data_IF_874902921632
#
_entry.id   IF_874902921632
#
_cell.length_a   1.000
_cell.length_b   1.000
_cell.length_c   1.000
_cell.angle_alpha   90.00
_cell.angle_beta   90.00
_cell.angle_gamma   90.00
#
_symmetry.space_group_name_H-M   'P 1'
#
loop_
_entity.id
_entity.type
_entity.pdbx_description
1 polymer ?
#
# COMPACT_ATOMS: atom_id res chain seq x y z
N UNK A 1 -5.70 37.38 -8.48
CA UNK A 1 -4.42 36.51 -7.24
C UNK A 1 -3.53 35.82 -7.43
N UNK A 2 -1.93 35.99 -7.49
CA UNK A 2 -1.20 34.99 -8.26
C UNK A 2 -0.88 33.62 -7.74
N UNK A 3 -0.31 33.14 -8.51
CA UNK A 3 -0.04 31.46 -8.34
C UNK A 3 0.78 31.58 -7.12
N UNK A 4 1.71 32.37 -6.75
CA UNK A 4 2.63 32.20 -5.68
C UNK A 4 1.64 32.74 -4.33
N UNK A 5 0.81 33.70 -4.33
CA UNK A 5 -0.45 33.68 -3.06
C UNK A 5 -1.26 32.50 -3.00
N UNK A 6 -1.60 31.67 -3.80
CA UNK A 6 -2.37 30.70 -4.03
C UNK A 6 -1.67 29.42 -3.31
N UNK A 7 -0.63 29.64 -3.15
CA UNK A 7 0.38 28.17 -2.90
C UNK A 7 0.73 28.51 -1.46
N UNK A 8 0.80 29.81 -0.89
CA UNK A 8 1.10 30.63 -0.12
C UNK A 8 -0.02 30.09 1.10
N UNK A 9 -1.27 30.43 0.66
CA UNK A 9 -2.59 30.00 1.54
C UNK A 9 -2.65 28.95 1.35
N UNK A 10 -2.14 28.37 0.50
CA UNK A 10 -2.12 26.39 0.75
C UNK A 10 -1.61 25.90 1.49
N UNK A 11 -0.25 26.34 1.76
CA UNK A 11 0.94 25.79 2.49
C UNK A 11 0.40 26.29 4.14
N UNK A 12 -0.25 26.94 4.46
CA UNK A 12 -0.48 27.73 5.61
C UNK A 12 -1.57 26.54 5.76
N UNK A 13 -2.71 26.17 5.19
CA UNK A 13 -3.70 25.34 5.19
C UNK A 13 -2.94 23.91 5.93
N UNK A 14 -2.29 23.71 4.62
CA UNK A 14 -1.75 22.28 5.05
C UNK A 14 -0.95 21.95 6.75
N UNK A 15 -0.20 23.09 6.84
CA UNK A 15 0.24 23.04 8.09
C UNK A 15 -0.62 22.80 9.28
N UNK A 16 -1.57 23.34 9.21
CA UNK A 16 -2.87 23.17 10.30
C UNK A 16 -3.27 22.25 10.65
N UNK A 17 -3.39 21.29 8.94
CA UNK A 17 -3.69 20.11 8.96
C UNK A 17 -2.61 18.20 9.08
N UNK A 18 -1.49 19.39 9.19
CA UNK A 18 0.11 18.18 9.38
C UNK A 18 -0.36 18.35 11.43
N UNK A 19 -0.71 19.04 12.10
CA UNK A 19 -0.57 19.57 13.31
C UNK A 19 -1.53 18.33 14.12
N UNK A 20 -2.90 18.21 13.60
CA UNK A 20 -4.18 17.69 13.45
C UNK A 20 -4.05 16.08 13.04
N UNK A 21 -2.58 15.47 12.68
CA UNK A 21 -2.83 13.82 11.97
C UNK A 21 -1.79 13.24 12.94
N UNK A 22 -0.94 14.12 14.41
CA UNK A 22 0.09 13.27 14.83
C UNK A 22 -0.43 11.93 15.67
N UNK A 23 -1.91 11.51 15.56
CA UNK A 23 -2.57 10.62 16.79
C UNK A 23 -3.16 9.30 16.20
N UNK A 24 -2.79 8.55 15.82
CA UNK A 24 -3.52 7.33 15.17
C UNK A 24 -2.87 6.03 15.19
N UNK A 25 -3.46 4.96 15.21
CA UNK A 25 -3.12 3.43 15.48
C UNK A 25 -2.84 2.23 14.31
N UNK A 26 -2.48 1.27 14.81
CA UNK A 26 -1.63 0.50 13.95
C UNK A 26 -2.73 -0.80 13.53
N UNK A 27 -3.49 -0.69 12.52
CA UNK A 27 -4.18 -1.82 11.70
C UNK A 27 -4.02 -2.20 10.41
N UNK A 28 -3.60 -3.55 9.61
CA UNK A 28 -3.80 -3.49 8.57
C UNK A 28 -3.97 -2.08 7.32
N UNK A 29 -5.42 -2.02 7.79
CA UNK A 29 -6.37 -1.15 6.50
C UNK A 29 -5.87 -0.08 6.77
N UNK A 30 -5.20 0.60 8.06
CA UNK A 30 -4.73 1.85 8.44
C UNK A 30 -3.68 2.08 7.78
N UNK A 31 -2.61 0.53 7.44
CA UNK A 31 -0.99 1.24 7.22
C UNK A 31 -1.74 1.54 5.54
N UNK A 32 -1.99 0.69 4.74
CA UNK A 32 -2.43 0.86 3.81
C UNK A 32 -3.21 2.30 3.19
N UNK A 33 -4.02 2.70 4.14
CA UNK A 33 -4.95 4.40 4.32
C UNK A 33 -3.35 5.11 4.62
N UNK A 34 -1.91 5.12 5.51
CA UNK A 34 -1.34 5.81 5.33
C UNK A 34 -0.33 6.02 4.44
N UNK A 35 -0.63 4.75 3.63
CA UNK A 35 0.39 4.95 2.70
C UNK A 35 -0.15 5.60 1.37
N UNK A 36 -1.42 5.06 1.08
CA UNK A 36 -2.31 6.08 0.44
C UNK A 36 -2.05 7.73 0.41
N UNK A 37 -2.16 8.15 2.20
CA UNK A 37 -2.35 9.28 2.18
C UNK A 37 -0.34 9.95 2.06
N UNK A 38 0.74 9.06 2.22
CA UNK A 38 2.03 9.49 2.30
C UNK A 38 2.18 9.96 0.81
N UNK A 39 1.92 8.97 0.04
CA UNK A 39 2.24 9.16 -1.47
C UNK A 39 1.41 10.61 -1.91
N UNK A 40 0.01 10.47 -1.58
CA UNK A 40 -0.95 11.75 -2.23
C UNK A 40 -0.57 12.93 -1.61
N UNK A 41 0.03 13.29 -0.26
CA UNK A 41 1.03 14.20 0.35
C UNK A 41 2.25 14.55 -0.34
N UNK A 42 3.06 13.81 -0.84
CA UNK A 42 3.95 14.00 -1.34
C UNK A 42 3.80 14.48 -2.87
N UNK A 43 3.10 13.97 -3.33
CA UNK A 43 2.77 14.22 -4.98
C UNK A 43 1.98 15.71 -4.58
N UNK A 44 0.80 16.50 -3.81
CA UNK A 44 0.60 17.22 -3.72
C UNK A 44 1.79 18.32 -3.35
N UNK A 45 2.87 18.25 -2.11
CA UNK A 45 4.37 19.22 -1.85
C UNK A 45 5.08 18.86 -3.17
N UNK A 46 5.37 18.11 -3.78
CA UNK A 46 6.14 18.32 -4.99
C UNK A 46 5.43 19.83 -5.93
N UNK A 47 4.36 19.34 -6.07
CA UNK A 47 3.24 20.18 -7.05
C UNK A 47 3.78 21.36 -6.60
N UNK A 48 2.93 21.93 -4.92
CA UNK A 48 3.81 23.12 -4.72
C UNK A 48 4.71 23.88 -5.24
N UNK A 49 6.02 22.69 -4.65
CA UNK A 49 7.26 23.12 -4.74
C UNK A 49 7.39 24.03 -6.48
N UNK A 50 6.83 23.01 -7.26
CA UNK A 50 7.09 23.24 -8.62
C UNK A 50 6.51 24.68 -9.58
N UNK A 51 5.32 25.26 -8.71
CA UNK A 51 4.83 26.59 -8.85
C UNK A 51 4.71 27.49 -7.46
N UNK A 52 5.87 27.37 -6.47
CA UNK A 52 6.61 28.73 -5.62
C UNK A 52 6.53 29.85 -5.96
N UNK A 53 7.04 29.72 -6.85
CA UNK A 53 7.53 30.72 -7.75
C UNK A 53 6.99 31.88 -8.71
N UNK A 54 5.92 31.00 -8.95
CA UNK A 54 5.26 31.93 -10.30
C UNK A 54 4.15 32.60 -9.80
N UNK A 55 4.42 33.51 -11.22
CA UNK A 55 4.22 34.80 -10.86
C UNK A 55 2.79 34.93 -11.74
N UNK A 56 2.48 34.04 -12.33
CA UNK A 56 1.02 34.30 -13.24
C UNK A 56 -0.15 34.07 -12.70
N UNK A 57 -0.78 34.72 -13.10
CA UNK A 57 -2.40 34.59 -12.43
C UNK A 57 -2.96 33.39 -12.33
N UNK A 58 -3.58 33.12 -10.77
CA UNK A 58 -4.17 32.12 -10.61
C UNK A 58 -5.78 31.82 -11.44
N UNK A 59 -5.53 31.30 -12.39
CA UNK A 59 -6.72 31.16 -13.51
C UNK A 59 -6.61 28.95 -13.71
N UNK A 60 -8.23 29.06 -14.49
CA UNK A 60 -8.17 27.86 -14.46
C UNK A 60 -6.91 27.11 -15.56
N UNK A 61 -6.47 27.60 -15.94
CA UNK A 61 -5.15 26.79 -17.23
C UNK A 61 -4.37 26.78 -16.38
N UNK A 62 -3.71 27.94 -15.47
CA UNK A 62 -2.74 27.38 -14.58
C UNK A 62 -3.07 27.14 -13.29
N UNK A 63 -3.78 26.76 -13.15
CA UNK A 63 -4.46 25.65 -11.85
C UNK A 63 -4.72 24.39 -12.11
N UNK A 64 -5.00 24.11 -13.41
CA UNK A 64 -4.99 22.91 -14.04
C UNK A 64 -4.55 21.76 -13.41
N UNK A 65 -3.01 22.14 -13.83
CA UNK A 65 -2.22 20.84 -12.82
C UNK A 65 -2.25 20.46 -11.25
N UNK A 66 -3.35 21.22 -10.52
CA UNK A 66 -3.73 21.09 -9.24
C UNK A 66 -5.27 20.60 -9.43
N UNK A 67 -6.27 20.74 -10.31
CA UNK A 67 -7.10 19.83 -10.89
C UNK A 67 -6.79 18.33 -11.24
N UNK A 68 -5.67 18.63 -11.98
CA UNK A 68 -5.25 17.04 -12.83
C UNK A 68 -4.41 16.08 -11.54
N UNK A 69 -4.37 17.04 -10.09
CA UNK A 69 -3.84 15.71 -9.29
C UNK A 69 -4.96 15.52 -8.53
N UNK A 70 -5.78 15.99 -8.73
CA UNK A 70 -7.63 15.47 -7.45
C UNK A 70 -7.67 14.25 -8.27
N UNK A 71 -8.14 14.79 -9.75
CA UNK A 71 -8.41 13.93 -10.49
C UNK A 71 -8.11 12.31 -10.79
N UNK A 72 -6.37 12.28 -10.61
CA UNK A 72 -5.62 11.51 -10.59
C UNK A 72 -5.29 10.93 -8.98
N UNK A 73 -5.91 11.63 -8.68
CA UNK A 73 -5.95 10.47 -6.82
C UNK A 73 -7.23 10.11 -6.61
N UNK A 74 -8.23 10.39 -7.32
CA UNK A 74 -9.59 10.14 -7.69
C UNK A 74 -10.09 8.63 -8.18
N UNK A 75 -9.60 8.58 -9.59
CA UNK A 75 -9.36 7.19 -9.96
C UNK A 75 -8.40 6.23 -9.22
N UNK A 76 -7.21 6.38 -8.42
CA UNK A 76 -6.65 5.61 -7.34
C UNK A 76 -7.42 5.04 -6.19
N UNK A 77 -8.44 6.25 -5.84
CA UNK A 77 -9.17 5.93 -3.99
C UNK A 77 -10.46 5.14 -4.86
N UNK A 78 -11.29 5.86 -5.82
CA UNK A 78 -12.54 4.85 -5.86
C UNK A 78 -12.31 3.59 -5.81
N UNK A 79 -13.80 3.08 -4.89
CA UNK A 79 -13.94 1.96 -4.94
C UNK A 79 -13.06 1.33 -3.78
N UNK A 80 -12.11 2.25 -2.75
CA UNK A 80 -11.77 1.71 -2.25
C UNK A 80 -12.30 2.85 -0.42
N UNK A 81 -11.30 2.26 0.82
CA UNK A 81 -12.08 2.97 1.95
C UNK A 81 -11.16 4.46 2.30
N UNK A 82 -10.40 4.53 1.29
CA UNK A 82 -9.61 5.38 1.48
C UNK A 82 -10.03 6.89 1.00
N UNK A 83 -11.71 6.22 0.41
CA UNK A 83 -12.42 7.47 0.01
C UNK A 83 -13.01 8.63 0.82
N UNK A 84 -13.49 9.61 -0.32
CA UNK A 84 -13.57 11.07 0.78
C UNK A 84 -14.52 10.49 1.57
N UNK A 85 -16.14 10.31 1.26
CA UNK A 85 -17.05 9.96 2.11
C UNK A 85 -17.28 9.20 3.22
N UNK A 86 -16.10 7.79 2.93
CA UNK A 86 -16.11 6.89 3.83
C UNK A 86 -15.01 7.39 5.08
N UNK A 87 -13.63 7.88 4.65
CA UNK A 87 -12.58 8.39 5.76
C UNK A 87 -12.13 9.76 5.31
N UNK A 88 -13.80 10.67 5.62
CA UNK A 88 -13.46 12.45 5.69
C UNK A 88 -11.94 12.61 6.73
N UNK A 89 -12.03 12.28 7.25
CA UNK A 89 -10.66 12.68 8.49
C UNK A 89 -9.62 12.38 8.30
N UNK A 90 -9.16 11.27 7.39
CA UNK A 90 -7.68 10.92 6.71
C UNK A 90 -7.21 12.14 6.40
N UNK A 91 -5.62 12.56 6.58
CA UNK A 91 -4.94 13.33 6.42
C UNK A 91 -5.06 13.45 5.16
N UNK A 92 -4.91 13.04 3.99
CA UNK A 92 -5.58 13.21 2.51
C UNK A 92 -6.42 13.82 2.29
N UNK A 93 -7.18 13.00 2.56
CA UNK A 93 -9.25 13.56 2.30
C UNK A 93 -8.84 15.02 3.01
N UNK A 94 -8.58 15.37 4.37
CA UNK A 94 -8.81 17.12 4.58
C UNK A 94 -8.62 17.61 3.64
N UNK A 95 -7.05 17.23 3.40
CA UNK A 95 -5.95 18.33 2.38
C UNK A 95 -6.67 18.54 1.45
N UNK A 96 -6.88 17.02 0.45
CA UNK A 96 -7.90 17.67 -0.78
C UNK A 96 -8.76 18.35 -0.41
N UNK A 97 -10.11 18.21 0.52
CA UNK A 97 -11.37 19.01 0.43
C UNK A 97 -10.71 20.32 0.11
N UNK A 98 -9.06 20.69 1.56
CA UNK A 98 -8.79 22.49 1.75
C UNK A 98 -8.45 22.74 0.02
N UNK A 99 -7.73 21.67 -1.05
CA UNK A 99 -7.54 22.31 -2.16
C UNK A 99 -8.57 22.52 -2.77
N UNK A 100 -9.76 21.31 -3.02
CA UNK A 100 -10.79 21.37 -3.52
C UNK A 100 -11.78 23.10 -3.38
N UNK A 101 -11.68 23.51 -2.35
CA UNK A 101 -12.42 24.52 -1.70
C UNK A 101 -11.86 25.83 -2.27
N UNK A 102 -10.33 25.65 -2.03
CA UNK A 102 -9.64 26.74 -2.74
C UNK A 102 -9.93 26.77 -4.40
N UNK A 103 -9.63 25.75 -4.81
CA UNK A 103 -10.17 25.58 -5.98
C UNK A 103 -11.53 26.10 -7.09
N UNK A 104 -12.35 25.98 -6.14
CA UNK A 104 -13.67 26.61 -6.64
C UNK A 104 -14.08 27.68 -6.22
N UNK A 105 -13.40 28.23 -5.52
CA UNK A 105 -13.17 29.75 -5.27
C UNK A 105 -12.78 30.32 -6.75
N UNK A 106 -11.97 29.85 -7.80
CA UNK A 106 -11.26 30.28 -8.46
C UNK A 106 -11.73 30.20 -9.78
N UNK A 107 -12.42 28.87 -9.75
CA UNK A 107 -12.56 28.23 -11.04
C UNK A 107 -13.99 28.15 -11.43
N UNK A 108 -14.71 28.55 -10.15
CA UNK A 108 -16.85 28.40 -10.15
C UNK A 108 -16.62 26.66 -10.35
N UNK A 109 -15.76 25.72 -10.12
CA UNK A 109 -16.39 24.38 -10.14
C UNK A 109 -16.40 23.76 -9.04
N UNK A 110 -17.88 23.39 -8.76
CA UNK A 110 -18.47 22.66 -7.53
C UNK A 110 -17.07 21.92 -6.74
N UNK A 111 -16.59 22.10 -5.40
CA UNK A 111 -15.67 21.19 -5.29
C UNK A 111 -15.63 19.64 -4.97
N UNK A 112 -17.12 19.44 -4.75
CA UNK A 112 -17.16 17.59 -5.10
C UNK A 112 -16.95 17.37 -6.04
N UNK A 113 -17.52 18.20 -7.01
CA UNK A 113 -16.69 17.46 -9.01
C UNK A 113 -15.35 17.30 -9.17
N UNK A 114 -14.98 18.28 -8.04
CA UNK A 114 -13.02 18.65 -8.36
C UNK A 114 -12.37 17.23 -7.50
N UNK A 115 -12.91 16.91 -6.55
CA UNK A 115 -12.79 15.81 -5.63
C UNK A 115 -13.36 14.59 -6.35
N UNK A 116 -14.26 14.43 -6.93
CA UNK A 116 -14.62 13.43 -7.59
C UNK A 116 -15.60 13.63 -8.91
N UNK A 117 -14.45 13.83 -9.90
CA UNK A 117 -14.57 14.34 -11.18
C UNK A 117 -15.98 13.17 -12.06
N UNK A 118 -16.41 11.75 -11.80
CA UNK A 118 -17.58 10.77 -12.17
C UNK A 118 -18.95 11.22 -11.48
N UNK A 119 -18.78 11.99 -10.64
CA UNK A 119 -19.94 12.24 -9.75
C UNK A 119 -21.37 13.09 -10.69
N UNK A 120 -22.23 12.63 -10.67
CA UNK A 120 -23.41 13.36 -11.74
C UNK A 120 -24.02 14.36 -11.13
N UNK A 121 -24.25 15.52 -11.55
CA UNK A 121 -25.02 16.29 -10.74
C UNK A 121 -26.72 15.96 -10.93
N UNK A 122 -27.18 15.22 -9.65
CA UNK A 122 -28.53 14.60 -9.25
C UNK A 122 -29.14 15.52 -7.94
N UNK A 123 -27.98 15.97 -6.99
CA UNK A 123 -28.50 16.00 -5.65
C UNK A 123 -27.76 17.51 -5.35
N UNK A 124 -28.24 18.28 -4.32
CA UNK A 124 -26.92 19.62 -3.94
C UNK A 124 -26.25 18.88 -2.61
N UNK A 125 -25.78 18.13 -2.87
CA UNK A 125 -24.68 17.37 -2.14
C UNK A 125 -23.57 17.70 -1.28
N UNK A 126 -23.34 19.41 -2.28
CA UNK A 126 -22.73 20.53 -1.99
C UNK A 126 -23.14 21.23 -0.61
N UNK A 127 -24.08 21.26 0.10
CA UNK A 127 -25.02 21.70 1.39
C UNK A 127 -24.50 20.21 2.30
N UNK A 128 -24.22 18.79 2.09
CA UNK A 128 -23.68 18.13 3.18
C UNK A 128 -22.64 17.93 3.18
N UNK A 129 -22.18 17.10 4.43
CA UNK A 129 -20.59 16.72 4.85
C UNK A 129 -20.42 15.46 4.49
N UNK A 130 -19.29 15.18 3.84
CA UNK A 130 -18.93 14.51 3.46
C UNK A 130 -18.97 12.73 3.85
N UNK A 131 -19.07 12.89 5.30
CA UNK A 131 -19.85 11.46 6.28
C UNK A 131 -21.26 11.76 6.19
N UNK A 132 -22.30 12.50 5.19
CA UNK A 132 -23.58 12.13 5.36
C UNK A 132 -24.40 11.07 4.38
N UNK A 133 -23.18 10.90 3.24
CA UNK A 133 -23.46 10.21 2.11
C UNK A 133 -22.45 8.81 1.85
N UNK A 134 -23.07 8.15 0.68
CA UNK A 134 -22.15 7.15 0.50
C UNK A 134 -22.17 6.94 -1.14
N UNK A 135 -21.63 6.14 -1.69
CA UNK A 135 -21.82 6.29 -3.41
C UNK A 135 -22.40 5.21 -4.05
N UNK A 136 -23.04 5.35 -4.63
CA UNK A 136 -23.48 3.94 -5.55
C UNK A 136 -22.45 3.14 -6.05
N UNK A 137 -22.92 2.00 -6.29
CA UNK A 137 -21.44 0.81 -6.87
C UNK A 137 -20.75 1.55 -8.15
N UNK A 138 -21.33 2.36 -9.14
CA UNK A 138 -20.65 3.13 -10.31
C UNK A 138 -19.73 3.99 -9.88
N UNK A 139 -20.26 4.72 -8.59
CA UNK A 139 -19.47 5.98 -8.04
C UNK A 139 -20.01 7.31 -8.92
N UNK A 140 -21.43 7.37 -9.58
CA UNK A 140 -22.28 8.31 -10.49
C UNK A 140 -22.64 9.21 -9.50
N UNK A 141 -23.09 8.82 -8.63
CA UNK A 141 -24.21 9.59 -7.04
C UNK A 141 -24.11 9.02 -6.00
N UNK A 142 -24.37 10.15 -5.12
CA UNK A 142 -24.67 10.02 -4.11
C UNK A 142 -25.77 9.60 -3.47
N UNK A 143 -25.89 8.35 -1.96
CA UNK A 143 -27.15 8.07 -1.86
C UNK A 143 -26.88 9.04 0.27
N UNK A 144 -27.69 9.79 0.26
CA UNK A 144 -28.06 9.89 1.65
C UNK A 144 -28.34 9.27 2.85
N UNK A 145 -27.38 8.69 3.42
CA UNK A 145 -28.33 7.86 4.09
C UNK A 145 -29.03 7.57 5.24
N UNK A 146 -29.42 8.78 5.90
CA UNK A 146 -30.43 9.11 6.90
C UNK A 146 -32.00 9.31 6.02
N UNK A 147 -31.74 9.76 4.93
CA UNK A 147 -33.20 9.17 3.81
C UNK A 147 -33.29 8.58 3.32
N UNK A 148 -32.29 7.56 2.63
CA UNK A 148 -32.13 6.06 2.41
C UNK A 148 -32.79 4.93 3.56
N UNK A 149 -32.42 5.10 4.61
CA UNK A 149 -33.03 4.77 5.65
C UNK A 149 -33.92 5.23 6.39
N UNK A 150 -34.71 6.08 6.09
CA UNK A 150 -36.17 6.22 5.88
C UNK A 150 -37.33 6.04 4.86
N UNK A 151 -36.46 5.93 4.01
CA UNK A 151 -37.55 5.44 2.74
C UNK A 151 -37.35 3.78 2.80
N UNK A 152 -37.14 2.79 3.41
CA UNK A 152 -37.46 1.75 3.64
C UNK A 152 -38.86 0.58 3.18
N UNK A 153 -38.75 0.34 2.45
CA UNK A 153 -40.42 -0.15 1.62
C UNK A 153 -40.45 -1.12 2.91
N UNK A 154 -42.27 -0.62 3.07
CA UNK A 154 -42.58 -1.41 3.90
C UNK A 154 -43.90 -2.49 3.14
N UNK A 155 -43.81 -2.71 2.33
CA UNK A 155 -44.67 -3.43 1.18
C UNK A 155 -44.18 -5.25 1.83
N UNK A 156 -45.23 -6.01 1.60
CA UNK A 156 -44.84 -7.19 1.96
C UNK A 156 -43.77 -8.16 1.13
N UNK A 157 -43.66 -7.35 -0.25
CA UNK A 157 -42.56 -8.17 -1.05
C UNK A 157 -41.22 -7.34 -1.47
N UNK A 158 -41.24 -6.57 -0.83
CA UNK A 158 -39.74 -5.58 -1.01
C UNK A 158 -39.65 -5.53 0.66
N UNK A 159 -39.97 -5.82 1.66
CA UNK A 159 -40.05 -5.34 2.87
C UNK A 159 -38.17 -5.50 3.45
N UNK A 160 -37.95 -4.39 3.90
CA UNK A 160 -36.32 -4.62 4.51
C UNK A 160 -35.67 -3.39 3.32
N UNK A 161 -36.13 -3.77 2.10
CA UNK A 161 -35.08 -3.12 0.90
C UNK A 161 -35.02 -1.66 1.03
N UNK A 162 -33.92 -0.98 1.01
CA UNK A 162 -33.39 0.57 0.38
C UNK A 162 -33.39 0.78 -0.76
N UNK A 163 -34.41 1.59 -0.94
CA UNK A 163 -34.42 2.56 -2.14
C UNK A 163 -32.96 4.00 -2.56
N UNK A 164 -32.60 4.12 -3.36
CA UNK A 164 -32.12 5.22 -3.99
C UNK A 164 -33.06 6.78 -3.62
N UNK A 165 -32.23 7.19 -2.66
CA UNK A 165 -33.04 8.50 -2.57
C UNK A 165 -33.23 9.43 -3.49
N UNK A 166 -32.42 9.70 -4.87
CA UNK A 166 -33.01 10.26 -5.93
C UNK A 166 -33.48 9.54 -7.24
N UNK A 167 -33.88 9.89 -7.94
CA UNK A 167 -34.40 9.28 -9.25
C UNK A 167 -33.06 9.07 -10.25
N UNK A 168 -33.09 8.28 -10.65
CA UNK A 168 -31.75 8.26 -12.20
C UNK A 168 -32.67 7.67 -12.95
N UNK A 169 -33.23 8.58 -14.11
CA UNK A 169 -33.96 8.24 -15.06
C UNK A 169 -35.40 8.26 -14.76
N UNK A 170 -35.50 9.44 -13.92
CA UNK A 170 -37.39 9.29 -13.70
C UNK A 170 -37.90 8.32 -12.25
N UNK A 171 -36.60 7.13 -12.50
CA UNK A 171 -37.14 6.13 -11.06
C UNK A 171 -36.15 5.98 -10.14
N UNK A 172 -36.85 5.67 -8.70
CA UNK A 172 -36.35 5.71 -7.65
C UNK A 172 -35.87 3.51 -8.05
N UNK A 173 -34.63 3.44 -8.19
CA UNK A 173 -34.08 2.19 -8.09
C UNK A 173 -34.13 1.72 -7.10
N UNK A 174 -33.63 0.09 -6.86
CA UNK A 174 -33.81 -0.10 -5.50
C UNK A 174 -31.85 -0.51 -5.72
N UNK A 175 -31.34 -0.27 -4.15
CA UNK A 175 -29.99 -0.08 -3.70
C UNK A 175 -29.76 -1.51 -4.25
N UNK A 176 -28.23 -2.04 -4.33
CA UNK A 176 -27.36 -3.33 -4.32
C UNK A 176 -27.26 -3.74 -3.05
N UNK A 177 -26.88 -5.08 -2.74
CA UNK A 177 -26.69 -5.98 -1.40
C UNK A 177 -25.10 -4.62 -1.18
N UNK A 178 -24.41 -3.96 -1.86
CA UNK A 178 -23.53 -3.63 -1.31
C UNK A 178 -23.31 -2.45 -0.95
N UNK A 179 -24.57 -1.45 -1.54
CA UNK A 179 -24.95 -0.36 -1.02
C UNK A 179 -26.11 -0.30 0.13
N UNK A 180 -27.01 -1.27 0.00
CA UNK A 180 -27.54 -1.48 1.29
C UNK A 180 -26.36 -1.66 2.30
N UNK A 181 -25.38 -2.66 2.45
CA UNK A 181 -24.47 -2.70 3.26
C UNK A 181 -23.58 -1.93 4.07
N UNK A 182 -22.80 -1.32 2.85
CA UNK A 182 -22.57 0.26 3.32
C UNK A 182 -23.77 1.75 4.24
N UNK A 183 -24.71 1.91 3.42
CA UNK A 183 -25.59 2.30 4.23
C UNK A 183 -25.89 1.91 6.16
N UNK A 184 -26.09 0.49 6.23
CA UNK A 184 -26.57 -0.25 6.95
C UNK A 184 -25.40 -0.40 8.19
N UNK A 185 -24.34 -0.63 7.54
CA UNK A 185 -23.16 -0.54 8.30
C UNK A 185 -22.19 0.80 8.43
N UNK A 186 -22.97 1.59 8.39
CA UNK A 186 -22.53 3.30 7.92
C UNK A 186 -21.84 3.91 9.34
N UNK A 187 -22.50 3.60 10.05
CA UNK A 187 -21.99 3.58 11.63
C UNK A 187 -22.95 2.81 12.46
N UNK A 188 -22.56 3.33 13.38
CA UNK A 188 -23.52 2.20 15.32
C UNK A 188 -24.92 2.76 14.86
N UNK A 189 -25.07 4.28 14.98
CA UNK A 189 -26.17 5.19 14.84
C UNK A 189 -27.09 4.81 13.93
N UNK A 190 -26.11 4.91 12.29
CA UNK A 190 -27.25 4.37 11.31
C UNK A 190 -28.09 3.05 11.49
N UNK A 191 -26.65 2.13 12.00
CA UNK A 191 -26.97 0.30 11.82
C UNK A 191 -28.29 0.34 13.22
N UNK A 192 -28.19 1.02 14.36
CA UNK A 192 -29.28 1.38 15.24
C UNK A 192 -30.67 1.36 14.50
N UNK A 193 -30.25 2.39 14.11
CA UNK A 193 -31.56 3.13 13.37
C UNK A 193 -32.30 1.99 12.44
N UNK A 194 -31.26 1.71 11.53
CA UNK A 194 -31.91 0.55 10.24
C UNK A 194 -32.46 -0.71 11.43
N UNK A 195 -32.23 -1.11 12.16
CA UNK A 195 -32.90 -2.49 12.80
C UNK A 195 -34.02 -1.77 13.62
N UNK A 196 -34.16 -0.80 14.14
CA UNK A 196 -35.25 -0.14 14.57
C UNK A 196 -36.42 -0.01 13.66
N UNK A 197 -35.78 0.57 12.67
CA UNK A 197 -37.08 0.72 11.78
C UNK A 197 -37.51 -0.93 10.83
N UNK A 198 -36.54 -1.53 10.70
CA UNK A 198 -36.89 -3.33 10.36
C UNK A 198 -37.66 -4.00 10.97
N UNK A 199 -37.62 -3.78 12.52
CA UNK A 199 -38.15 -4.37 13.65
C UNK A 199 -39.79 -4.04 13.80
N UNK A 200 -40.74 -4.93 13.06
CA UNK A 200 -42.48 -4.92 13.19
C UNK A 200 -42.59 -4.41 14.90
N UNK A 201 -42.01 -4.62 16.34
CA UNK A 201 -41.76 -4.58 17.58
C UNK A 201 -41.53 -3.00 17.45
N UNK A 202 -40.92 -2.16 16.81
CA UNK A 202 -40.61 -0.85 17.41
C UNK A 202 -41.49 -0.24 17.17
N UNK A 203 -41.37 0.43 18.65
CA UNK A 203 -42.71 1.83 18.28
C UNK A 203 -42.37 2.97 17.79
N UNK A 204 -43.37 3.68 17.32
CA UNK A 204 -43.16 5.18 16.38
C UNK A 204 -42.16 6.03 17.08
N UNK A 205 -42.25 6.40 18.21
CA UNK A 205 -41.86 7.25 19.54
C UNK A 205 -40.05 6.57 19.36
N UNK A 206 -39.71 5.30 19.16
CA UNK A 206 -38.29 4.66 19.49
C UNK A 206 -37.92 4.65 18.10
N UNK A 207 -38.24 5.39 16.93
CA UNK A 207 -37.76 5.35 15.43
C UNK A 207 -37.51 6.53 15.53
N UNK A 208 -38.10 7.40 15.49
CA UNK A 208 -38.15 8.71 15.78
C UNK A 208 -37.10 8.88 16.66
N UNK A 209 -36.85 8.84 18.01
CA UNK A 209 -35.62 8.97 18.60
C UNK A 209 -34.50 8.25 17.50
N UNK A 210 -34.24 7.11 17.10
CA UNK A 210 -33.29 7.20 16.79
C UNK A 210 -32.38 7.63 14.89
N UNK A 211 -34.27 8.41 14.86
CA UNK A 211 -33.68 9.33 13.84
C UNK A 211 -33.12 10.53 13.72
N UNK A 212 -33.78 11.08 15.34
CA UNK A 212 -33.32 12.30 15.85
C UNK A 212 -31.76 11.90 15.94
N UNK A 213 -31.38 10.93 16.59
CA UNK A 213 -29.81 10.95 17.32
C UNK A 213 -28.99 10.43 15.91
N UNK A 214 -29.19 9.87 14.94
CA UNK A 214 -28.84 9.96 13.81
C UNK A 214 -27.98 11.31 12.89
N UNK A 215 -29.26 11.97 12.80
CA UNK A 215 -28.75 13.78 12.46
C UNK A 215 -28.33 14.11 13.36
N UNK A 216 -28.28 14.05 14.64
CA UNK A 216 -27.68 14.70 15.47
C UNK A 216 -26.15 14.23 15.56
N UNK A 217 -25.85 13.11 15.34
CA UNK A 217 -24.24 11.97 15.01
C UNK A 217 -23.82 13.04 13.82
N UNK A 218 -24.58 12.74 12.91
CA UNK A 218 -23.68 13.19 11.51
C UNK A 218 -23.66 14.82 11.29
N UNK A 219 -24.65 16.03 11.92
CA UNK A 219 -24.92 17.48 11.72
C UNK A 219 -23.62 17.78 13.09
N UNK A 220 -23.78 17.38 14.02
CA UNK A 220 -22.81 17.74 15.47
C UNK A 220 -21.87 17.04 16.01
N UNK A 221 -21.30 16.23 15.31
CA UNK A 221 -20.24 15.34 15.84
C UNK A 221 -19.19 15.61 14.60
N UNK A 222 -18.11 16.47 14.80
CA UNK A 222 -16.74 17.11 13.95
C UNK A 222 -16.08 15.74 14.11
N UNK A 223 -15.48 14.49 14.37
CA UNK A 223 -15.39 13.53 14.46
C UNK A 223 -16.22 12.24 14.51
N UNK A 224 -17.10 12.26 13.60
CA UNK A 224 -18.29 11.27 13.08
C UNK A 224 -17.60 9.82 13.07
N UNK A 225 -17.33 9.02 13.62
CA UNK A 225 -16.52 7.61 12.93
C UNK A 225 -17.24 7.17 11.43
N UNK A 226 -17.38 7.06 10.79
CA UNK A 226 -17.71 6.18 9.23
C UNK A 226 -17.31 4.84 9.17
N UNK A 227 -18.01 3.86 9.73
CA UNK A 227 -17.64 2.19 9.46
C UNK A 227 -17.63 1.57 8.17
N UNK A 228 -18.93 2.38 7.17
CA UNK A 228 -19.07 1.56 6.12
C UNK A 228 -17.33 1.49 4.90
N UNK A 229 -17.17 0.05 4.21
CA UNK A 229 -16.36 0.12 4.20
C UNK A 229 -16.77 -1.12 2.40
N UNK A 230 -15.94 -1.08 1.56
CA UNK A 230 -15.57 -1.72 0.08
C UNK A 230 -15.34 -3.05 0.54
N UNK A 231 -15.21 -3.61 1.26
CA UNK A 231 -14.93 -4.96 2.09
C UNK A 231 -13.27 -5.27 1.65
N UNK A 232 -13.42 -6.36 1.46
CA UNK A 232 -12.08 -7.14 0.62
C UNK A 232 -12.01 -6.14 -0.41
N UNK A 233 -13.02 -6.53 -1.68
CA UNK A 233 -12.07 -6.26 -2.67
C UNK A 233 -11.85 -4.44 -2.65
N UNK A 234 -12.19 -3.76 -2.33
CA UNK A 234 -11.46 -2.16 -2.17
C UNK A 234 -10.29 -2.30 -1.10
N UNK A 235 -10.21 -3.22 -0.34
CA UNK A 235 -8.79 -3.31 0.20
C UNK A 235 -7.50 -4.02 -0.50
N UNK A 236 -8.11 -5.09 -1.47
CA UNK A 236 -7.32 -5.41 -2.69
C UNK A 236 -6.80 -4.25 -3.87
N UNK A 237 -7.44 -3.33 -3.83
CA UNK A 237 -7.79 -2.13 -4.83
C UNK A 237 -6.37 -1.12 -4.26
N UNK A 238 -7.06 -0.60 -3.11
CA UNK A 238 -6.18 -0.11 -2.15
C UNK A 238 -4.48 -0.44 -2.28
N UNK A 239 -4.94 -1.78 -1.75
CA UNK A 239 -3.11 -2.54 -2.00
C UNK A 239 -2.93 -2.70 -2.93
N UNK A 240 -2.72 -2.59 -4.01
CA UNK A 240 -2.47 -2.62 -5.62
C UNK A 240 -2.11 -1.37 -5.79
N UNK A 241 -2.80 -0.16 -5.43
CA UNK A 241 -2.58 1.07 -5.60
C UNK A 241 -1.74 1.52 -5.04
N UNK A 242 -1.16 1.28 -3.55
CA UNK A 242 -0.26 1.86 -3.16
C UNK A 242 0.97 0.90 -3.39
N UNK A 243 1.04 -0.44 -3.32
CA UNK A 243 1.98 -1.03 -3.82
C UNK A 243 3.27 -0.84 -4.99
N UNK A 244 1.92 -0.98 -5.64
CA UNK A 244 2.46 -0.90 -7.54
C UNK A 244 3.03 1.00 -7.47
N UNK A 245 3.13 1.66 -6.74
CA UNK A 245 3.33 2.83 -5.85
C UNK A 245 4.26 3.20 -5.01
N UNK A 246 4.96 1.95 -5.05
CA UNK A 246 5.85 1.75 -3.24
C UNK A 246 6.75 3.13 -3.34
N UNK A 247 7.61 3.57 -4.29
CA UNK A 247 8.26 4.41 -4.65
C UNK A 247 7.83 5.81 -4.46
N UNK A 248 6.96 5.97 -4.54
CA UNK A 248 6.46 7.71 -4.39
C UNK A 248 5.95 7.81 -2.92
N UNK A 249 5.52 6.76 -2.22
CA UNK A 249 5.22 6.34 -0.95
C UNK A 249 6.31 7.35 0.08
N UNK A 250 7.44 7.10 -0.11
CA UNK A 250 8.59 6.92 0.21
C UNK A 250 9.86 7.76 -0.28
N UNK A 251 10.00 9.25 0.61
CA UNK A 251 10.75 10.20 -0.18
C UNK A 251 12.16 9.47 -0.79
N UNK A 252 13.22 8.31 0.29
CA UNK A 252 14.19 8.02 0.06
C UNK A 252 13.73 6.31 0.60
N UNK A 253 14.55 5.69 0.53
CA UNK A 253 15.12 4.32 0.99
C UNK A 253 15.25 3.96 2.97
N UNK A 254 16.01 5.03 3.03
CA UNK A 254 15.77 5.30 4.95
C UNK A 254 14.29 5.22 5.10
N UNK A 255 14.10 6.34 4.55
CA UNK A 255 12.11 6.46 5.04
C UNK A 255 11.16 5.03 4.77
N UNK A 256 12.02 4.52 3.85
CA UNK A 256 11.28 2.81 3.69
C UNK A 256 11.95 2.27 4.86
N UNK A 257 12.82 1.66 5.22
CA UNK A 257 13.61 1.08 6.16
C UNK A 257 13.37 1.17 7.29
N UNK A 258 12.70 2.77 7.99
CA UNK A 258 12.46 3.18 8.82
C UNK A 258 10.40 2.63 9.34
N UNK A 259 9.67 2.74 8.02
CA UNK A 259 8.37 2.47 7.76
C UNK A 259 8.23 0.63 8.11
N UNK A 260 9.51 0.20 7.44
CA UNK A 260 9.63 -1.28 7.19
C UNK A 260 9.18 -1.84 8.92
N UNK A 261 10.46 -1.51 10.04
CA UNK A 261 10.78 -1.66 11.27
C UNK A 261 9.66 -1.08 11.96
N UNK A 262 8.88 -0.13 12.10
CA UNK A 262 8.26 0.05 13.05
C UNK A 262 6.65 -0.29 12.46
N UNK A 263 6.33 -0.75 11.24
CA UNK A 263 5.05 -0.85 11.17
C UNK A 263 4.77 -2.76 11.09
N UNK A 264 5.87 -3.19 10.97
CA UNK A 264 5.57 -4.81 10.73
C UNK A 264 6.76 -5.48 12.31
N UNK A 265 6.21 -6.81 11.99
CA UNK A 265 7.50 -7.58 12.50
C UNK A 265 8.26 -8.18 11.51
N UNK A 266 9.52 -8.48 11.99
CA UNK A 266 10.42 -9.22 10.79
C UNK A 266 10.17 -10.11 10.50
N UNK A 267 9.00 -11.12 10.88
CA UNK A 267 8.46 -12.33 10.06
C UNK A 267 7.63 -11.93 8.95
N UNK A 268 6.92 -10.84 8.88
CA UNK A 268 6.02 -10.19 7.87
C UNK A 268 6.91 -9.10 6.79
N UNK A 269 8.13 -9.25 6.83
CA UNK A 269 8.59 -8.14 6.40
C UNK A 269 8.86 -8.48 4.64
N UNK A 270 9.02 -9.82 4.30
CA UNK A 270 9.28 -10.59 3.14
C UNK A 270 8.12 -10.60 2.21
N UNK A 271 6.92 -11.25 2.97
CA UNK A 271 5.44 -10.96 2.26
C UNK A 271 5.01 -9.45 1.94
N UNK A 272 5.46 -9.25 2.77
CA UNK A 272 5.27 -7.25 2.59
C UNK A 272 5.84 -6.77 1.24
N UNK A 273 7.22 -7.04 1.44
CA UNK A 273 8.26 -6.65 0.17
C UNK A 273 7.78 -7.60 -1.24
N UNK A 274 7.36 -8.57 -1.15
CA UNK A 274 7.01 -9.30 -1.97
C UNK A 274 5.72 -9.33 -2.67
N UNK A 275 5.07 -8.46 -1.71
CA UNK A 275 3.74 -7.39 -2.17
C UNK A 275 4.09 -6.45 -3.24
N UNK A 276 4.95 -5.65 -3.11
CA UNK A 276 5.70 -4.76 -3.52
C UNK A 276 5.77 -5.22 -5.40
N UNK A 277 5.42 -4.26 -6.11
CA UNK A 277 5.60 -4.12 -7.52
C UNK A 277 6.99 -4.25 -7.13
N UNK A 278 7.83 -5.22 -8.72
CA UNK A 278 9.12 -5.26 -8.53
C UNK A 278 9.86 -4.05 -9.09
N UNK A 279 9.65 -3.57 -10.39
CA UNK A 279 10.32 -2.25 -10.58
C UNK A 279 9.85 -0.93 -9.48
N UNK A 280 8.85 -0.75 -9.18
CA UNK A 280 8.35 0.41 -8.25
C UNK A 280 9.62 -0.19 -6.67
N UNK A 281 9.63 -1.03 -6.48
CA UNK A 281 10.61 -1.33 -4.78
C UNK A 281 12.20 -1.32 -5.33
N UNK A 282 12.31 -1.62 -6.52
CA UNK A 282 13.88 -1.58 -6.73
C UNK A 282 14.24 0.12 -7.32
N UNK A 283 13.41 0.63 -7.70
CA UNK A 283 13.63 2.31 -8.16
C UNK A 283 13.81 3.02 -6.50
N UNK A 284 12.77 2.52 -6.04
CA UNK A 284 12.60 3.06 -4.27
C UNK A 284 14.37 2.55 -3.49
N UNK A 285 14.71 1.34 -3.49
CA UNK A 285 15.68 1.15 -3.45
C UNK A 285 16.90 0.71 -3.62
N UNK A 286 17.09 0.94 -4.89
CA UNK A 286 18.04 1.05 -5.34
C UNK A 286 18.53 2.73 -5.86
N UNK A 287 17.37 3.70 -6.21
CA UNK A 287 17.43 4.68 -6.38
C UNK A 287 17.71 5.03 -7.66
N UNK A 288 17.31 4.22 -8.73
CA UNK A 288 17.58 4.40 -10.04
C UNK A 288 17.16 2.98 -10.65
N UNK A 289 17.76 3.02 -12.20
CA UNK A 289 18.12 1.58 -13.13
C UNK A 289 18.44 0.73 -12.36
N UNK A 290 18.28 -0.24 -12.74
CA UNK A 290 18.88 -1.73 -12.01
C UNK A 290 20.25 -1.85 -12.20
N UNK A 291 21.08 -1.76 -13.35
CA UNK A 291 22.24 -2.50 -13.29
C UNK A 291 23.13 -1.93 -12.65
N UNK A 292 23.52 -1.03 -12.69
CA UNK A 292 24.71 -0.38 -11.72
C UNK A 292 24.63 -0.46 -10.48
N UNK A 293 23.86 -0.26 -9.88
CA UNK A 293 23.08 0.63 -8.25
C UNK A 293 22.85 -0.73 -7.46
N UNK A 294 22.70 -2.05 -7.62
CA UNK A 294 22.76 -2.81 -6.97
C UNK A 294 24.16 -3.43 -5.89
N UNK A 295 25.26 -3.61 -7.13
CA UNK A 295 26.35 -3.35 -6.44
C UNK A 295 27.30 -2.00 -5.47
N UNK A 296 26.90 -1.14 -6.31
CA UNK A 296 27.25 -0.04 -5.24
C UNK A 296 26.37 -0.21 -4.25
N UNK A 297 25.03 -0.33 -3.87
CA UNK A 297 24.19 -0.06 -2.49
C UNK A 297 24.71 -1.61 -1.76
N UNK A 298 24.95 -2.46 -2.63
CA UNK A 298 25.36 -3.66 -1.25
C UNK A 298 26.83 -4.02 -0.90
N UNK A 299 27.78 -2.68 -1.42
CA UNK A 299 29.11 -2.44 -0.87
C UNK A 299 29.33 -1.39 -0.54
N UNK A 300 28.37 -0.61 -0.44
CA UNK A 300 28.72 0.75 -0.04
C UNK A 300 28.49 0.61 2.13
N UNK A 301 29.38 1.17 2.61
CA UNK A 301 29.75 0.59 4.16
C UNK A 301 28.68 1.43 4.88
N UNK A 302 27.81 2.50 4.28
CA UNK A 302 27.44 3.77 4.88
C UNK A 302 25.90 2.92 4.54
N UNK A 303 25.50 2.46 3.79
CA UNK A 303 24.17 1.08 4.28
C UNK A 303 24.44 0.35 4.95
N UNK A 304 25.21 0.03 5.82
CA UNK A 304 25.24 -0.70 7.03
C UNK A 304 25.60 -0.43 8.29
N UNK A 305 25.45 1.34 8.10
CA UNK A 305 26.17 2.14 8.88
C UNK A 305 24.11 2.00 9.99
N UNK A 306 24.08 1.44 11.08
CA UNK A 306 22.95 1.28 11.72
C UNK A 306 23.13 0.18 13.24
N UNK A 307 21.92 0.19 13.73
CA UNK A 307 21.39 -0.89 14.27
C UNK A 307 21.69 -2.25 13.88
N UNK A 308 21.13 -3.35 14.63
CA UNK A 308 21.29 -5.02 14.24
C UNK A 308 20.03 -4.38 13.14
N UNK A 309 18.95 -4.53 13.33
CA UNK A 309 17.34 -4.49 12.94
C UNK A 309 18.13 -3.68 11.86
N UNK A 310 18.37 -2.44 11.29
CA UNK A 310 18.46 -1.46 10.13
C UNK A 310 18.95 -2.33 9.58
N UNK A 311 20.37 -2.87 10.02
CA UNK A 311 21.22 -4.01 8.73
C UNK A 311 20.37 -5.10 8.21
N UNK A 312 19.37 -5.51 9.22
CA UNK A 312 18.63 -6.74 9.11
C UNK A 312 17.31 -6.48 7.75
N UNK A 313 16.92 -5.24 7.49
CA UNK A 313 16.17 -4.74 7.17
C UNK A 313 16.78 -4.40 5.51
N UNK A 314 17.96 -4.05 5.81
CA UNK A 314 18.42 -3.96 4.46
C UNK A 314 19.05 -5.07 3.74
N UNK A 315 19.97 -5.43 4.50
CA UNK A 315 19.79 -7.29 3.88
C UNK A 315 18.57 -7.74 3.43
N UNK A 316 17.30 -7.91 3.60
CA UNK A 316 16.10 -8.52 3.46
C UNK A 316 15.73 -8.09 2.56
N UNK A 317 16.02 -6.71 2.56
CA UNK A 317 15.20 -5.90 1.18
C UNK A 317 16.27 -6.41 -0.27
N UNK A 318 17.82 -6.36 0.32
CA UNK A 318 18.46 -6.32 -0.80
C UNK A 318 18.23 -8.36 -1.70
N UNK A 319 18.24 -8.70 -0.54
CA UNK A 319 17.90 -10.54 -0.49
C UNK A 319 16.69 -10.38 -1.65
N UNK A 320 15.79 -9.77 -1.20
CA UNK A 320 14.30 -9.59 -2.53
C UNK A 320 14.56 -9.12 -3.67
N UNK A 321 15.27 -7.86 -3.40
CA UNK A 321 15.33 -7.51 -5.01
C UNK A 321 16.40 -9.11 -5.79
N UNK A 322 17.33 -9.59 -5.47
CA UNK A 322 18.25 -10.47 -5.78
C UNK A 322 17.12 -12.02 -6.45
N UNK A 323 16.71 -12.17 -5.61
CA UNK A 323 16.14 -13.43 -5.81
C UNK A 323 14.46 -13.01 -6.61
N UNK A 324 14.22 -11.59 -7.20
CA UNK A 324 13.16 -11.36 -7.82
C UNK A 324 13.96 -11.30 -8.98
N UNK A 325 14.76 -10.60 -9.65
CA UNK A 325 16.19 -11.00 -10.60
C UNK A 325 16.18 -12.43 -11.05
N UNK A 326 16.61 -13.49 -9.79
CA UNK A 326 17.12 -14.77 -10.25
C UNK A 326 15.76 -15.89 -11.11
N UNK A 327 14.59 -15.41 -10.62
CA UNK A 327 12.84 -16.27 -10.60
C UNK A 327 13.24 -16.30 -12.33
N UNK A 328 13.41 -15.30 -13.09
CA UNK A 328 12.76 -15.64 -14.41
C UNK A 328 14.29 -16.31 -14.84
N UNK A 329 15.59 -16.18 -14.65
CA UNK A 329 16.86 -16.60 -15.49
C UNK A 329 18.10 -17.33 -14.40
N UNK A 330 18.68 -17.82 -15.15
CA UNK A 330 20.04 -18.44 -14.59
C UNK A 330 21.24 -17.20 -14.20
N UNK A 331 21.80 -16.89 -13.36
CA UNK A 331 22.50 -16.71 -12.52
C UNK A 331 24.15 -15.65 -13.26
N UNK A 332 24.19 -16.07 -14.37
CA UNK A 332 25.50 -15.82 -15.30
C UNK A 332 24.41 -14.82 -16.35
N UNK A 333 22.71 -14.68 -16.42
CA UNK A 333 22.59 -14.16 -16.81
C UNK A 333 21.58 -12.60 -16.75
N UNK A 334 22.10 -12.96 -15.29
CA UNK A 334 21.58 -12.03 -14.52
C UNK A 334 22.57 -11.24 -13.51
N UNK A 335 22.12 -9.89 -13.90
CA UNK A 335 23.16 -8.55 -13.24
C UNK A 335 23.30 -8.56 -11.71
N UNK A 336 22.95 -9.38 -10.99
CA UNK A 336 22.14 -9.49 -9.49
C UNK A 336 23.58 -10.33 -9.05
N UNK A 337 23.62 -11.74 -10.42
CA UNK A 337 24.13 -13.00 -10.44
C UNK A 337 26.22 -12.26 -10.18
N UNK A 338 26.15 -11.59 -11.39
CA UNK A 338 27.28 -11.09 -12.07
C UNK A 338 28.17 -10.32 -10.55
N UNK A 339 27.20 -9.17 -10.01
CA UNK A 339 27.55 -8.54 -9.36
C UNK A 339 27.98 -9.23 -7.51
N UNK A 340 27.11 -10.19 -7.54
CA UNK A 340 27.28 -11.31 -5.90
C UNK A 340 28.68 -11.79 -6.61
N UNK A 341 29.19 -12.31 -7.82
CA UNK A 341 30.19 -12.98 -8.18
C UNK A 341 31.44 -11.99 -8.51
N UNK A 342 31.09 -11.01 -8.62
CA UNK A 342 32.17 -9.76 -9.15
C UNK A 342 32.72 -9.36 -7.04
N UNK A 343 31.88 -8.98 -6.36
CA UNK A 343 31.90 -8.93 -4.91
C UNK A 343 32.90 -10.10 -4.18
N UNK A 344 32.45 -11.57 -4.64
CA UNK A 344 32.87 -12.92 -4.03
C UNK A 344 34.64 -12.81 -4.74
N UNK A 345 34.87 -12.56 -5.75
CA UNK A 345 35.88 -12.16 -6.80
C UNK A 345 37.03 -10.93 -6.11
N UNK A 346 36.18 -10.09 -5.30
CA UNK A 346 37.25 -9.29 -4.16
C UNK A 346 37.55 -9.99 -2.86
N UNK A 347 37.15 -10.96 -2.44
CA UNK A 347 37.34 -11.70 -1.28
C UNK A 347 38.31 -12.73 -1.29
N UNK A 348 38.88 -13.04 -2.08
CA UNK A 348 39.87 -14.13 -2.04
C UNK A 348 41.07 -14.12 -2.52
N UNK A 349 41.97 -14.32 -1.62
CA UNK A 349 43.43 -14.11 -2.04
C UNK A 349 43.68 -14.42 -3.72
N UNK A 350 44.79 -13.55 -4.62
CA UNK A 350 44.97 -13.88 -6.13
C UNK A 350 45.31 -15.15 -6.50
N UNK A 351 45.89 -15.98 -5.42
CA UNK A 351 46.41 -17.17 -5.58
C UNK A 351 45.16 -18.53 -6.02
N UNK A 352 44.06 -17.56 -5.22
CA UNK A 352 42.62 -18.48 -4.80
C UNK A 352 41.67 -18.02 -5.81
N UNK A 353 41.64 -17.08 -6.26
CA UNK A 353 41.15 -16.33 -7.12
C UNK A 353 40.76 -16.91 -8.33
N UNK A 354 41.25 -17.73 -9.10
CA UNK A 354 41.36 -18.22 -10.61
C UNK A 354 40.27 -19.78 -10.39
N UNK A 355 40.85 -20.48 -9.23
CA UNK A 355 40.44 -21.67 -8.73
C UNK A 355 38.63 -21.73 -7.87
N UNK A 356 38.37 -19.96 -7.25
CA UNK A 356 37.06 -20.09 -6.39
C UNK A 356 36.26 -19.45 -7.72
N UNK A 357 36.81 -18.80 -8.41
CA UNK A 357 35.90 -17.70 -9.58
C UNK A 357 35.26 -19.21 -10.89
N UNK A 358 36.52 -19.87 -10.99
CA UNK A 358 36.33 -21.06 -11.65
C UNK A 358 34.84 -22.09 -11.29
N UNK A 359 35.28 -22.42 -9.87
CA UNK A 359 34.17 -23.38 -9.40
C UNK A 359 32.77 -22.98 -9.05
N UNK A 360 32.73 -21.47 -8.79
CA UNK A 360 31.63 -21.04 -8.88
C UNK A 360 30.91 -20.18 -9.93
N UNK A 361 31.73 -19.79 -11.29
CA UNK A 361 31.20 -19.84 -12.40
C UNK A 361 30.52 -21.10 -13.10
N UNK A 362 31.25 -22.20 -12.72
CA UNK A 362 31.22 -23.54 -13.05
C UNK A 362 29.82 -23.98 -12.17
N UNK A 363 29.87 -23.91 -11.03
CA UNK A 363 28.52 -24.07 -10.39
C UNK A 363 27.34 -23.13 -10.74
N UNK A 364 27.43 -22.32 -10.61
CA UNK A 364 26.66 -20.43 -11.26
C UNK A 364 25.80 -20.80 -12.96
N UNK A 365 26.82 -21.85 -13.68
CA UNK A 365 26.60 -21.86 -15.04
C UNK A 365 25.33 -23.43 -15.29
N UNK A 366 25.46 -23.91 -13.65
CA UNK A 366 24.81 -25.23 -13.76
C UNK A 366 23.67 -25.47 -13.28
N UNK A 367 23.69 -24.70 -12.29
CA UNK A 367 22.86 -24.52 -11.07
C UNK A 367 21.52 -23.37 -11.36
N UNK A 368 20.12 -24.35 -11.74
CA UNK A 368 19.11 -24.14 -11.88
C UNK A 368 17.89 -23.47 -10.86
N UNK A 369 17.97 -23.85 -9.38
CA UNK A 369 17.57 -23.38 -8.59
C UNK A 369 18.33 -23.19 -7.23
N UNK A 370 17.83 -21.85 -6.40
CA UNK A 370 18.14 -21.66 -4.97
C UNK A 370 19.15 -22.73 -3.78
N UNK A 371 18.10 -23.43 -4.06
CA UNK A 371 18.09 -24.65 -3.42
C UNK A 371 19.57 -25.66 -3.38
N UNK A 372 19.88 -25.71 -4.49
CA UNK A 372 21.16 -26.01 -5.27
C UNK A 372 22.58 -24.98 -4.97
N UNK A 373 22.20 -23.60 -4.64
CA UNK A 373 23.19 -22.93 -3.83
C UNK A 373 23.72 -23.00 -2.31
N UNK A 374 22.51 -23.17 -1.79
CA UNK A 374 23.11 -23.79 -0.16
C UNK A 374 23.64 -25.27 -0.40
N UNK A 375 23.14 -26.01 -0.79
CA UNK A 375 23.85 -27.17 -0.76
C UNK A 375 25.53 -27.31 -1.07
N UNK A 376 25.32 -26.72 -2.25
CA UNK A 376 27.32 -25.97 -2.86
C UNK A 376 27.55 -25.29 -1.87
N UNK A 377 27.08 -24.66 -0.96
CA UNK A 377 27.67 -23.60 0.29
C UNK A 377 28.23 -24.93 1.26
N UNK A 378 27.56 -25.43 1.41
CA UNK A 378 27.37 -26.68 2.50
C UNK A 378 28.57 -27.62 2.36
N UNK A 379 28.49 -28.25 0.74
CA UNK A 379 29.51 -29.25 0.59
C UNK A 379 31.01 -28.29 0.23
N UNK A 380 31.46 -26.93 0.42
CA UNK A 380 32.94 -26.49 0.18
C UNK A 380 32.86 -25.13 1.90
N UNK A 381 33.21 -26.03 2.95
CA UNK A 381 32.45 -25.03 3.69
C UNK A 381 34.20 -24.33 3.95
N UNK A 382 35.21 -24.57 3.23
CA UNK A 382 36.04 -23.36 3.03
C UNK A 382 35.49 -22.01 3.05
N UNK A 383 34.59 -22.33 2.26
CA UNK A 383 33.32 -20.89 1.96
C UNK A 383 32.65 -20.42 3.04
N UNK A 384 32.51 -21.60 4.00
CA UNK A 384 31.57 -21.24 5.21
C UNK A 384 33.08 -20.70 6.29
N UNK A 385 33.90 -20.62 6.70
CA UNK A 385 34.82 -20.64 7.51
C UNK A 385 35.46 -19.25 7.62
N UNK A 386 35.26 -17.96 6.44
CA UNK A 386 36.08 -16.73 6.46
C UNK A 386 35.77 -15.99 7.33
N UNK A 387 36.45 -16.40 8.60
CA UNK A 387 36.20 -14.66 9.70
C UNK A 387 37.14 -13.61 9.09
N UNK A 388 36.37 -12.47 8.84
CA UNK A 388 37.05 -11.44 8.32
C UNK A 388 37.76 -10.66 8.81
N UNK A 389 39.32 -10.98 8.68
CA UNK A 389 40.10 -9.76 9.33
C UNK A 389 40.59 -8.50 8.59
N UNK A 390 39.39 -8.01 8.95
CA UNK A 390 39.44 -6.11 8.26
C UNK A 390 40.24 -5.53 7.28
N UNK A 391 39.55 -4.20 6.62
CA UNK A 391 38.41 -3.60 6.83
C UNK A 391 37.01 -3.55 6.16
N UNK A 392 35.93 -3.89 6.34
CA UNK A 392 34.58 -3.02 5.90
C UNK A 392 33.89 -4.11 4.50
N UNK A 393 33.23 -4.44 4.63
CA UNK A 393 32.17 -5.14 3.54
C UNK A 393 30.89 -6.10 3.45
N UNK A 394 30.07 -5.84 3.90
CA UNK A 394 28.94 -6.60 4.83
C UNK A 394 27.82 -7.09 3.96
N UNK A 395 27.91 -7.91 2.95
CA UNK A 395 26.38 -9.41 2.47
C UNK A 395 26.39 -9.89 3.39
N UNK A 396 27.46 -10.82 3.90
CA UNK A 396 27.33 -12.27 4.67
C UNK A 396 28.12 -12.52 5.44
N UNK A 397 28.22 -11.47 6.71
CA UNK A 397 29.35 -11.51 7.60
C UNK A 397 28.00 -11.79 8.63
N UNK A 398 27.62 -13.43 9.23
CA UNK A 398 26.67 -13.43 10.58
C UNK A 398 25.23 -13.67 10.29
N UNK A 399 24.93 -14.82 10.79
CA UNK A 399 23.21 -14.90 10.88
C UNK A 399 22.25 -15.35 9.70
N UNK A 400 22.79 -15.91 8.83
CA UNK A 400 21.66 -16.86 8.00
C UNK A 400 21.30 -17.82 8.11
N UNK A 401 22.15 -18.55 9.16
CA UNK A 401 21.99 -19.99 9.55
C UNK A 401 20.90 -20.32 10.14
N UNK A 402 19.32 -20.28 9.79
CA UNK A 402 18.40 -20.36 10.99
C UNK A 402 16.84 -19.77 10.15
N UNK A 403 16.72 -20.54 8.89
CA UNK A 403 15.39 -20.59 8.49
C UNK A 403 15.57 -22.37 7.54
N UNK A 404 15.23 -23.29 8.90
CA UNK A 404 14.81 -24.64 8.08
C UNK A 404 14.83 -25.60 9.26
N UNK A 405 14.33 -25.62 10.21
CA UNK A 405 14.04 -27.00 11.00
C UNK A 405 12.90 -26.96 11.25
N UNK A 406 11.51 -27.30 11.33
CA UNK A 406 10.99 -28.15 11.77
C UNK A 406 11.06 -29.21 12.33
N UNK A 407 11.56 -30.25 13.39
CA UNK A 407 11.61 -31.54 13.67
C UNK A 407 10.31 -32.24 13.45
N UNK A 408 10.37 -33.28 13.23
CA UNK A 408 9.36 -34.53 12.98
C UNK A 408 10.12 -35.67 12.76
N UNK A 409 10.09 -37.08 13.81
CA UNK A 409 10.62 -38.23 13.89
C UNK A 409 10.09 -39.28 12.94
N UNK A 410 10.84 -40.30 12.65
CA UNK A 410 10.66 -41.61 12.36
C UNK A 410 9.87 -42.28 11.94
N UNK A 411 10.36 -43.24 10.72
CA UNK A 411 9.58 -44.35 10.68
C UNK A 411 10.49 -45.10 9.57
N UNK A 412 10.67 -46.38 9.75
CA UNK A 412 11.66 -47.65 9.41
C UNK A 412 10.95 -48.18 8.03
N UNK A 413 11.73 -48.76 7.42
CA UNK A 413 11.78 -49.90 6.92
C UNK A 413 11.42 -51.15 5.25
N UNK A 414 12.45 -51.04 4.17
CA UNK A 414 11.91 -52.34 3.77
C UNK A 414 11.73 -51.49 2.04
N UNK A 415 12.59 -51.90 1.54
CA UNK A 415 13.30 -53.54 0.65
C UNK A 415 14.16 -53.49 -0.13
N UNK A 416 15.12 -54.58 -0.03
CA UNK A 416 16.18 -55.07 -1.18
C UNK A 416 15.98 -55.54 -2.69
N UNK A 417 16.32 -55.28 -3.30
CA UNK A 417 16.67 -56.46 -3.98
C UNK A 417 17.17 -56.09 -5.51
N UNK A 418 18.11 -56.58 -6.34
CA UNK A 418 18.69 -56.98 -7.65
C UNK A 418 19.85 -55.99 -7.86
N UNK A 419 21.26 -56.60 -7.03
CA UNK A 419 21.69 -57.32 -7.96
C UNK A 419 22.27 -57.14 -9.90
N UNK A 420 23.46 -57.44 -9.82
CA UNK A 420 24.86 -58.00 -10.46
C UNK A 420 25.77 -57.42 -10.74
N UNK A 421 27.08 -58.31 -9.95
CA UNK A 421 27.71 -58.86 -11.42
C UNK A 421 28.94 -57.88 -11.91
N UNK A 422 30.20 -57.58 -11.46
CA UNK A 422 31.57 -58.89 -11.63
C UNK A 422 32.79 -58.20 -10.87
N UNK A 423 33.23 -58.72 -10.15
CA UNK A 423 34.48 -58.56 -9.64
C UNK A 423 34.90 -60.17 -9.00
N UNK A 424 34.83 -61.49 -9.87
CA UNK A 424 34.96 -62.57 -8.88
C UNK A 424 36.90 -62.66 -9.83
N UNK A 425 37.85 -62.92 -8.90
CA UNK A 425 39.08 -63.44 -9.39
C UNK A 425 40.01 -62.53 -10.00
N UNK A 426 40.96 -62.64 -8.95
CA UNK A 426 42.98 -62.21 -9.02
C UNK A 426 43.49 -62.60 -7.98
N UNK A 427 43.74 -63.44 -7.33
CA UNK A 427 44.82 -63.39 -6.34
C UNK A 427 44.67 -63.60 -5.06
#
# INVERSE_FOLDING_TARGET
>A
MLMKDFISQLKDSLKNIEELNAQSSHEELAMYLHLEAAFTVRELKKLLKNFEKDNREANHETLKPFMDFLATRWNRIKNTDAIYNINPHSYANRLCKCLSDKLEIKTNINALKLLMPTLKEFNDLSLLRLNEWVLTDDNDYGIIVADSINNLEDNQEEKGKLKMTCQVNGFKRKLSNTEQERITKHSEVAENYYKLKSDPNSTSTIISRAKKGLRIALDQQPEYIVRATYGESGLQLLKKSVLNNIDKCFKDRQQFLTFLRKQFDKNKWISFIDSCDKDAFEQLFLEGKYNDKFAQVANDPKMMEGDVEYKRAVRTCLLEIYKRDREPRPEYETYTGMAVAQTGLFVFPKTKKLNVVDRYQAHVLTAKKPEEFNTFLENNPDLMGLTLGYPTGPLFSGDLGLIAKPHKKEADEVTATQKLETAAKLN
#
